data_IF_684200636964
#
_entry.id   IF_684200636964
#
_cell.length_a   1.000
_cell.length_b   1.000
_cell.length_c   1.000
_cell.angle_alpha   90.00
_cell.angle_beta   90.00
_cell.angle_gamma   90.00
#
_symmetry.space_group_name_H-M   'P 1'
#
loop_
_entity.id
_entity.type
_entity.pdbx_description
1 polymer ?
#
# COMPACT_ATOMS: atom_id res chain seq x y z
N UNK A 1 -23.80 7.14 24.95
CA UNK A 1 -25.11 7.74 24.41
C UNK A 1 -24.59 9.02 23.53
N UNK A 2 -23.84 8.37 22.30
CA UNK A 2 -23.81 9.53 21.06
C UNK A 2 -24.13 8.48 20.12
N UNK A 3 -25.28 9.16 19.55
CA UNK A 3 -25.92 8.31 18.20
C UNK A 3 -26.37 9.99 17.55
N UNK A 4 -24.89 10.79 17.25
CA UNK A 4 -25.14 11.84 16.34
C UNK A 4 -25.84 10.70 14.71
N UNK A 5 -27.16 10.80 14.39
CA UNK A 5 -27.07 10.63 12.88
C UNK A 5 -26.18 11.25 12.35
N UNK A 6 -25.18 10.80 11.26
CA UNK A 6 -24.53 11.70 10.24
C UNK A 6 -25.53 11.06 8.98
N UNK A 7 -26.52 11.65 9.00
CA UNK A 7 -27.87 11.73 7.83
C UNK A 7 -27.24 12.96 7.27
N UNK A 8 -26.76 13.63 6.80
CA UNK A 8 -26.25 14.94 6.00
C UNK A 8 -25.91 14.51 5.00
N UNK A 9 -27.31 14.25 4.07
CA UNK A 9 -27.51 14.13 2.91
C UNK A 9 -27.02 15.33 2.08
N UNK A 10 -25.69 15.56 2.17
CA UNK A 10 -25.29 16.58 1.33
C UNK A 10 -25.73 16.56 0.02
N UNK A 11 -27.09 17.04 -0.57
CA UNK A 11 -28.04 16.66 -1.93
C UNK A 11 -27.27 18.42 -2.24
N UNK A 12 -26.76 18.76 -3.53
CA UNK A 12 -26.68 20.02 -4.09
C UNK A 12 -28.54 20.36 -4.23
N UNK A 13 -28.41 21.65 -4.27
CA UNK A 13 -29.27 22.30 -4.24
C UNK A 13 -30.40 21.79 -5.58
N UNK A 14 -29.34 21.13 -6.43
CA UNK A 14 -29.87 20.58 -7.86
C UNK A 14 -30.79 18.97 -7.35
N UNK A 15 -30.72 18.42 -6.46
CA UNK A 15 -31.09 16.72 -6.11
C UNK A 15 -30.29 15.82 -6.11
N UNK A 16 -28.45 16.13 -6.71
CA UNK A 16 -27.81 15.44 -7.42
C UNK A 16 -26.93 15.35 -5.90
N UNK A 17 -26.49 14.35 -5.55
CA UNK A 17 -25.18 13.52 -4.61
C UNK A 17 -23.90 14.40 -5.15
N UNK A 18 -23.33 15.08 -4.25
CA UNK A 18 -22.34 16.15 -4.08
C UNK A 18 -20.90 14.86 -3.84
N UNK A 19 -20.78 14.51 -5.43
CA UNK A 19 -19.94 13.85 -5.33
C UNK A 19 -18.77 14.31 -5.61
N UNK A 20 -17.55 14.33 -5.67
CA UNK A 20 -16.37 15.04 -5.54
C UNK A 20 -15.67 14.38 -6.83
N UNK A 21 -15.22 15.40 -7.91
CA UNK A 21 -14.54 15.49 -8.75
C UNK A 21 -13.63 16.59 -9.01
N UNK A 22 -12.93 16.23 -9.63
CA UNK A 22 -11.52 17.06 -10.19
C UNK A 22 -11.62 17.92 -11.55
N UNK A 23 -10.79 18.92 -12.25
CA UNK A 23 -10.95 19.30 -13.20
C UNK A 23 -10.75 18.55 -14.48
N UNK A 24 -10.78 17.70 -14.33
CA UNK A 24 -11.29 16.70 -15.27
C UNK A 24 -11.91 15.85 -15.83
N UNK A 25 -13.06 16.27 -14.67
CA UNK A 25 -13.97 15.31 -14.44
C UNK A 25 -13.76 14.32 -13.46
N UNK A 26 -12.63 13.76 -13.59
CA UNK A 26 -12.31 12.31 -13.01
C UNK A 26 -13.40 12.29 -11.26
N UNK A 27 -13.93 11.08 -11.02
CA UNK A 27 -14.82 10.93 -9.56
C UNK A 27 -13.76 10.72 -8.44
N UNK A 28 -13.30 11.50 -7.88
CA UNK A 28 -12.50 10.51 -6.64
C UNK A 28 -13.55 9.87 -5.63
N UNK A 29 -12.71 8.56 -5.63
CA UNK A 29 -13.20 7.66 -4.86
C UNK A 29 -12.71 6.89 -3.79
N UNK A 30 -11.25 7.22 -3.37
CA UNK A 30 -10.52 6.50 -2.48
C UNK A 30 -9.43 7.88 -2.03
N UNK A 31 -9.42 7.31 -0.52
CA UNK A 31 -8.52 8.54 0.05
C UNK A 31 -7.22 7.51 0.32
N UNK A 32 -6.08 8.24 0.19
CA UNK A 32 -4.84 7.40 0.72
C UNK A 32 -4.34 8.30 2.27
N UNK A 33 -4.54 7.59 3.15
CA UNK A 33 -4.48 8.55 4.67
C UNK A 33 -2.94 7.81 5.45
N UNK A 34 -1.82 9.03 5.44
CA UNK A 34 -0.93 8.25 5.33
C UNK A 34 -1.02 8.89 7.67
N UNK A 35 -0.94 8.20 8.22
CA UNK A 35 -1.33 7.98 9.78
C UNK A 35 -0.12 8.46 10.75
N UNK A 36 1.47 8.21 9.96
CA UNK A 36 2.42 8.77 10.77
C UNK A 36 3.36 8.94 9.85
N UNK A 37 4.47 9.84 10.04
CA UNK A 37 5.92 9.71 9.00
C UNK A 37 7.06 8.65 9.93
N UNK A 38 6.53 7.86 10.85
CA UNK A 38 7.75 6.86 11.47
C UNK A 38 7.67 5.64 10.78
N UNK A 39 8.87 5.13 10.78
CA UNK A 39 9.09 4.35 10.17
C UNK A 39 10.17 3.40 10.39
N UNK A 40 10.06 1.94 11.09
CA UNK A 40 11.30 1.08 11.22
C UNK A 40 12.10 0.42 10.09
N UNK A 41 11.64 1.03 9.18
CA UNK A 41 13.03 0.57 7.68
C UNK A 41 13.54 1.97 7.81
N UNK A 42 14.91 2.16 6.95
CA UNK A 42 15.46 3.11 6.26
C UNK A 42 15.48 3.19 5.00
N UNK A 43 14.90 2.85 4.30
CA UNK A 43 15.05 2.42 2.88
C UNK A 43 15.35 3.58 2.21
N UNK A 44 16.44 3.22 0.94
CA UNK A 44 17.69 4.12 0.41
C UNK A 44 16.56 4.82 -0.79
N UNK A 45 15.61 4.27 -1.21
CA UNK A 45 14.86 5.12 -2.20
C UNK A 45 13.91 6.26 -1.68
N UNK A 46 13.32 5.73 -0.38
CA UNK A 46 12.72 6.52 0.54
C UNK A 46 13.02 7.50 1.60
N UNK A 47 14.27 7.65 2.69
CA UNK A 47 14.64 7.93 3.34
C UNK A 47 16.09 7.92 3.55
N UNK A 48 16.70 8.78 4.38
CA UNK A 48 18.29 9.06 4.97
C UNK A 48 18.23 7.80 5.63
N UNK A 49 19.69 7.39 5.98
CA UNK A 49 19.86 6.15 6.63
C UNK A 49 19.75 6.40 8.11
N UNK A 50 20.07 7.76 8.56
CA UNK A 50 19.96 8.44 9.59
C UNK A 50 18.11 8.89 10.68
N UNK A 51 17.43 8.57 9.33
CA UNK A 51 15.96 8.58 8.68
C UNK A 51 15.46 10.23 8.80
N UNK A 52 13.82 10.33 9.22
CA UNK A 52 13.58 11.92 9.50
C UNK A 52 13.92 12.24 10.68
N UNK A 53 13.31 13.26 10.72
CA UNK A 53 13.36 13.66 12.57
C UNK A 53 11.29 13.58 12.16
N UNK A 54 10.95 13.28 12.79
CA UNK A 54 9.62 13.09 13.50
C UNK A 54 9.31 14.12 13.43
N UNK A 55 7.62 14.27 13.19
CA UNK A 55 6.60 15.46 13.18
C UNK A 55 6.78 15.36 15.05
N UNK A 56 6.35 16.54 15.31
CA UNK A 56 5.57 16.52 16.49
C UNK A 56 4.65 15.75 16.31
N UNK A 57 3.60 15.34 18.13
CA UNK A 57 2.88 14.99 18.07
C UNK A 57 1.37 15.62 18.01
N UNK A 58 1.43 17.05 18.19
CA UNK A 58 0.58 17.93 17.83
C UNK A 58 0.46 18.33 16.63
N UNK A 59 1.19 17.98 15.33
CA UNK A 59 1.74 18.58 14.00
C UNK A 59 0.93 17.70 13.01
N UNK A 60 0.54 16.39 14.06
CA UNK A 60 -0.01 15.34 13.22
C UNK A 60 -1.85 15.32 13.66
N UNK A 61 -2.61 14.58 12.51
CA UNK A 61 -3.70 14.49 12.96
C UNK A 61 -4.15 13.76 14.19
N UNK A 62 -4.65 13.85 14.79
CA UNK A 62 -5.09 12.82 15.58
C UNK A 62 -6.07 11.54 15.01
N UNK A 63 -6.14 10.33 15.43
CA UNK A 63 -6.97 9.36 14.74
C UNK A 63 -8.14 10.17 15.13
N UNK A 64 -9.07 10.71 16.25
CA UNK A 64 -10.38 11.21 16.08
C UNK A 64 -10.95 12.18 15.09
N UNK A 65 -9.76 12.75 14.62
CA UNK A 65 -9.29 13.90 13.31
C UNK A 65 -9.57 13.24 12.33
N UNK A 66 -8.94 12.44 12.18
CA UNK A 66 -8.75 11.67 10.90
C UNK A 66 -10.34 11.01 10.52
N UNK A 67 -10.43 10.09 11.50
CA UNK A 67 -12.11 9.31 11.68
C UNK A 67 -12.61 10.42 11.39
N UNK A 68 -13.03 11.66 11.65
CA UNK A 68 -14.27 12.23 11.60
C UNK A 68 -13.84 12.56 9.35
N UNK A 69 -12.48 13.36 9.32
CA UNK A 69 -12.12 13.75 8.01
C UNK A 69 -13.11 12.62 7.22
N UNK A 70 -12.62 11.29 7.34
CA UNK A 70 -13.08 9.99 6.57
C UNK A 70 -14.42 10.19 6.51
N UNK A 71 -15.06 10.44 7.80
CA UNK A 71 -16.71 10.67 8.31
C UNK A 71 -17.15 11.91 6.94
N UNK A 72 -16.74 12.77 6.98
CA UNK A 72 -16.77 14.24 5.89
C UNK A 72 -16.98 13.72 4.71
N UNK A 73 -15.95 12.85 4.71
CA UNK A 73 -15.37 12.45 3.09
C UNK A 73 -16.76 11.24 2.08
N UNK A 74 -17.08 10.15 2.98
CA UNK A 74 -18.12 9.59 2.46
C UNK A 74 -19.41 9.91 2.09
N UNK A 75 -20.13 10.85 2.62
CA UNK A 75 -21.36 11.20 1.18
C UNK A 75 -20.97 12.25 0.14
N UNK A 76 -19.49 12.66 0.25
CA UNK A 76 -18.68 13.29 -1.03
C UNK A 76 -18.79 11.76 -1.90
N UNK A 77 -18.76 10.60 -1.73
CA UNK A 77 -18.48 9.81 -2.54
C UNK A 77 -17.25 8.96 -2.32
N UNK A 78 -16.32 9.36 -1.21
CA UNK A 78 -14.90 8.48 -1.05
C UNK A 78 -15.56 6.74 -0.46
N UNK A 79 -15.25 6.09 -0.63
CA UNK A 79 -16.06 4.47 -0.62
C UNK A 79 -14.56 3.74 -0.18
N UNK A 80 -13.78 4.35 -0.08
CA UNK A 80 -12.28 3.34 -0.11
C UNK A 80 -11.62 4.14 0.64
N UNK A 81 -10.70 3.66 1.79
CA UNK A 81 -9.57 4.19 2.65
C UNK A 81 -8.31 2.93 2.54
N UNK A 82 -7.31 3.76 1.98
CA UNK A 82 -5.95 3.19 2.29
C UNK A 82 -5.20 3.39 3.01
N UNK A 83 -5.15 2.95 4.43
CA UNK A 83 -4.63 3.48 5.34
C UNK A 83 -2.70 3.16 5.06
N UNK A 84 -1.51 4.29 5.46
CA UNK A 84 -0.22 3.71 5.24
C UNK A 84 -0.06 5.08 5.87
N UNK A 85 1.35 5.69 6.00
CA UNK A 85 2.59 6.19 6.80
C UNK A 85 3.76 6.47 6.27
N UNK A 86 4.58 5.80 7.62
CA UNK A 86 5.80 5.40 6.99
C UNK A 86 5.27 3.81 7.09
N UNK A 87 5.40 3.72 8.06
CA UNK A 87 4.74 2.59 8.66
C UNK A 87 3.74 2.74 9.39
N UNK A 88 2.17 1.98 9.29
CA UNK A 88 1.08 2.47 10.02
C UNK A 88 1.40 1.78 11.83
N UNK A 89 1.77 0.80 11.40
CA UNK A 89 2.31 -0.25 13.26
C UNK A 89 3.20 0.78 13.93
N UNK A 90 4.06 1.68 13.65
CA UNK A 90 4.79 2.36 14.11
C UNK A 90 4.77 3.39 15.35
N UNK A 91 2.82 3.63 14.35
CA UNK A 91 2.18 4.52 15.95
C UNK A 91 1.22 3.39 16.37
N UNK A 92 1.39 3.95 17.44
CA UNK A 92 0.30 2.99 18.65
C UNK A 92 -1.13 3.34 18.39
N UNK A 93 -2.21 2.56 18.93
CA UNK A 93 -3.55 2.66 18.28
C UNK A 93 -3.93 2.17 16.70
N UNK A 94 -2.81 1.78 16.22
CA UNK A 94 -3.07 1.81 14.93
C UNK A 94 -4.25 0.52 14.27
N UNK A 95 -4.13 -0.04 15.11
CA UNK A 95 -5.46 -1.79 15.20
C UNK A 95 -6.59 -0.97 15.67
N UNK A 96 -6.83 -0.21 16.36
CA UNK A 96 -8.08 0.58 16.77
C UNK A 96 -8.70 1.42 16.49
N UNK A 97 -7.72 2.05 15.70
CA UNK A 97 -7.90 3.43 14.39
C UNK A 97 -8.65 2.74 13.38
N UNK A 98 -7.93 1.50 13.09
CA UNK A 98 -8.50 0.80 11.71
C UNK A 98 -9.92 0.22 11.91
N UNK A 99 -10.03 -0.68 12.95
CA UNK A 99 -11.43 -0.56 13.62
C UNK A 99 -12.39 0.75 13.33
N UNK A 100 -12.04 1.40 14.40
CA UNK A 100 -13.17 3.07 14.19
C UNK A 100 -13.49 3.23 12.34
N UNK A 101 -12.41 3.25 11.48
CA UNK A 101 -12.69 3.22 10.22
C UNK A 101 -13.86 2.26 9.65
N UNK A 102 -13.17 1.42 10.45
CA UNK A 102 -14.26 0.19 9.80
C UNK A 102 -15.56 0.11 9.79
N UNK A 103 -15.68 0.52 10.91
CA UNK A 103 -17.40 1.38 11.42
C UNK A 103 -18.12 2.39 10.77
N UNK A 104 -17.27 3.05 10.23
CA UNK A 104 -18.14 4.18 9.24
C UNK A 104 -18.71 3.57 7.98
N UNK A 105 -18.39 2.28 7.49
CA UNK A 105 -19.26 1.91 6.51
C UNK A 105 -18.98 1.69 5.49
N UNK A 106 -17.02 1.98 4.91
CA UNK A 106 -16.46 1.94 4.35
C UNK A 106 -16.78 0.77 3.28
N UNK A 107 -16.82 0.93 1.99
CA UNK A 107 -17.08 -0.60 0.80
C UNK A 107 -15.65 -1.37 0.74
N UNK A 108 -14.29 -0.38 1.33
CA UNK A 108 -12.74 -1.13 0.91
C UNK A 108 -12.04 -0.21 2.52
N UNK A 109 -11.53 -1.41 3.09
CA UNK A 109 -10.79 -0.42 3.56
C UNK A 109 -9.40 -1.36 3.59
N UNK A 110 -7.97 -1.03 3.18
CA UNK A 110 -6.87 -1.25 2.95
C UNK A 110 -5.44 -0.77 3.37
N UNK A 111 -4.20 -1.73 3.84
CA UNK A 111 -3.62 -0.95 4.57
C UNK A 111 -2.20 -1.22 3.91
N UNK A 112 -1.12 -0.63 3.92
CA UNK A 112 0.11 -0.60 3.19
C UNK A 112 0.79 -0.36 3.61
N UNK A 113 1.69 -1.82 4.71
CA UNK A 113 3.17 -1.98 5.62
C UNK A 113 3.88 -2.66 4.57
N UNK A 114 5.41 -2.61 5.46
CA UNK A 114 6.49 -3.43 5.58
C UNK A 114 6.60 -4.46 5.75
N UNK A 115 5.40 -4.85 6.50
CA UNK A 115 5.08 -6.32 6.94
C UNK A 115 6.09 -6.23 8.50
N UNK A 116 6.91 -5.70 8.80
CA UNK A 116 8.07 -5.97 9.90
C UNK A 116 7.40 -6.10 11.25
N UNK A 117 6.63 -5.22 11.49
CA UNK A 117 5.83 -5.54 12.94
C UNK A 117 3.98 -5.72 12.26
N UNK A 118 3.94 -6.31 11.38
CA UNK A 118 2.77 -6.40 10.96
C UNK A 118 1.99 -8.08 11.37
N UNK A 119 2.76 -8.84 11.57
CA UNK A 119 2.28 -10.40 11.92
C UNK A 119 2.26 -10.19 13.35
N UNK A 120 2.20 -9.31 14.48
CA UNK A 120 1.91 -9.42 15.37
C UNK A 120 0.56 -9.13 15.85
N UNK A 121 -0.12 -8.65 13.98
CA UNK A 121 -1.42 -7.99 14.06
C UNK A 121 -2.53 -8.61 13.63
N UNK A 122 -2.06 -9.79 12.57
CA UNK A 122 -2.69 -10.33 11.19
C UNK A 122 -4.28 -10.81 11.85
N UNK A 123 -4.47 -11.57 13.17
CA UNK A 123 -5.78 -12.22 13.35
C UNK A 123 -6.67 -11.08 13.97
N UNK A 124 -6.32 -9.74 14.29
CA UNK A 124 -7.22 -8.43 14.19
C UNK A 124 -7.06 -7.97 12.74
N UNK A 125 -6.34 -8.09 11.94
CA UNK A 125 -6.57 -7.45 10.77
C UNK A 125 -7.88 -8.56 9.52
N UNK A 126 -7.21 -9.72 10.33
CA UNK A 126 -8.70 -10.70 9.69
C UNK A 126 -10.21 -10.73 10.00
N UNK A 127 -9.89 -10.11 11.17
CA UNK A 127 -11.42 -9.79 12.17
C UNK A 127 -11.80 -8.83 11.77
N UNK A 128 -10.95 -7.56 11.44
CA UNK A 128 -11.58 -6.46 11.24
C UNK A 128 -12.12 -6.65 9.55
N UNK A 129 -11.75 -7.58 8.65
CA UNK A 129 -12.00 -8.00 7.28
C UNK A 129 -11.72 -7.13 6.48
N UNK A 130 -10.59 -6.50 6.56
CA UNK A 130 -9.55 -5.67 5.67
C UNK A 130 -10.07 -6.51 4.22
N UNK A 131 -10.20 -5.31 3.15
CA UNK A 131 -10.47 -5.74 1.82
C UNK A 131 -8.97 -6.39 1.19
N UNK A 132 -7.69 -5.94 1.55
CA UNK A 132 -6.87 -6.14 1.19
C UNK A 132 -5.36 -5.67 1.69
N UNK A 133 -4.29 -5.87 1.76
CA UNK A 133 -3.04 -6.25 2.41
C UNK A 133 -1.91 -5.40 1.43
N UNK A 134 -1.58 -4.42 1.13
CA UNK A 134 -0.19 -3.94 0.27
C UNK A 134 0.97 -3.93 1.47
N UNK A 135 1.42 -5.30 0.56
CA UNK A 135 2.81 -5.55 1.45
C UNK A 135 4.15 -4.85 0.34
N UNK A 136 5.46 -4.12 1.42
CA UNK A 136 6.31 -3.36 0.49
C UNK A 136 7.71 -4.84 0.74
N UNK A 137 8.19 -5.50 -0.32
CA UNK A 137 8.71 -6.14 -0.17
C UNK A 137 10.12 -6.16 -1.73
N UNK A 138 10.69 -6.06 -1.45
CA UNK A 138 11.97 -4.94 -2.42
C UNK A 138 13.11 -6.32 -2.73
N UNK A 139 13.27 -7.29 -2.10
CA UNK A 139 13.79 -8.55 -2.15
C UNK A 139 13.73 -9.47 -1.66
N UNK A 140 13.95 -10.64 -1.84
CA UNK A 140 13.74 -11.93 -1.18
C UNK A 140 14.98 -12.91 -0.62
N UNK A 141 16.15 -11.66 -1.19
CA UNK A 141 17.54 -12.46 -0.66
C UNK A 141 18.08 -11.01 0.66
N UNK A 142 18.14 -12.30 1.76
CA UNK A 142 18.39 -11.30 2.78
C UNK A 142 19.25 -10.08 3.37
N UNK A 143 20.70 -10.54 2.21
CA UNK A 143 21.48 -8.36 2.41
C UNK A 143 21.13 -8.13 1.11
N UNK A 144 20.56 -8.28 0.37
CA UNK A 144 19.99 -7.65 -0.84
C UNK A 144 18.94 -6.80 -0.27
N UNK A 145 17.80 -7.35 0.30
CA UNK A 145 17.11 -6.32 1.21
C UNK A 145 17.29 -5.54 2.53
N UNK A 146 18.55 -5.93 3.14
CA UNK A 146 18.79 -5.23 4.51
C UNK A 146 20.01 -4.27 3.16
N UNK A 147 20.50 -4.50 2.38
CA UNK A 147 20.81 -3.06 1.52
C UNK A 147 19.98 -2.30 1.14
N UNK A 148 18.90 -3.19 0.76
CA UNK A 148 17.71 -1.60 0.51
C UNK A 148 17.36 -0.92 1.71
N UNK A 149 16.89 -1.31 2.53
CA UNK A 149 16.03 -0.88 3.52
C UNK A 149 16.65 -0.62 4.70
N UNK A 150 18.50 -0.78 4.54
CA UNK A 150 18.94 -0.49 6.03
C UNK A 150 18.75 -1.34 7.58
N UNK A 151 17.97 -2.69 7.55
CA UNK A 151 17.84 -3.10 8.13
C UNK A 151 17.33 -4.63 7.81
N UNK A 152 18.02 -5.19 8.91
CA UNK A 152 17.68 -6.91 8.09
C UNK A 152 16.27 -7.81 8.66
N UNK A 153 15.22 -7.24 8.28
CA UNK A 153 13.71 -7.46 8.86
C UNK A 153 13.12 -8.48 7.50
N UNK A 154 13.68 -9.23 6.65
CA UNK A 154 13.01 -10.04 5.71
C UNK A 154 12.33 -11.26 6.29
N UNK A 155 12.90 -11.48 7.37
CA UNK A 155 12.10 -12.65 8.20
C UNK A 155 10.64 -12.16 8.44
N UNK A 156 10.52 -11.18 9.06
CA UNK A 156 9.44 -10.67 9.86
C UNK A 156 8.27 -10.08 8.68
N UNK A 157 8.84 -9.69 7.26
CA UNK A 157 8.07 -9.30 6.31
C UNK A 157 7.36 -10.42 5.27
N UNK A 158 8.03 -11.48 5.28
CA UNK A 158 7.98 -12.81 4.68
C UNK A 158 6.74 -13.41 6.29
N UNK A 159 6.71 -13.66 7.33
CA UNK A 159 6.32 -14.41 8.43
C UNK A 159 5.06 -13.18 8.36
N UNK A 160 4.94 -11.94 8.14
CA UNK A 160 3.64 -10.81 7.64
C UNK A 160 2.87 -11.49 6.09
N UNK A 161 3.39 -12.25 5.66
CA UNK A 161 3.23 -12.71 3.58
C UNK A 161 1.91 -14.26 4.07
N UNK A 162 3.18 -14.82 4.96
CA UNK A 162 2.92 -15.79 4.95
C UNK A 162 1.16 -16.21 5.78
N UNK A 163 1.42 -15.49 7.06
CA UNK A 163 0.33 -15.28 8.04
C UNK A 163 -0.70 -14.72 7.21
N UNK A 164 -0.78 -13.46 6.57
CA UNK A 164 -1.78 -12.89 6.03
C UNK A 164 -2.44 -13.91 5.05
N UNK A 165 -1.82 -14.72 3.86
CA UNK A 165 -2.28 -15.47 3.07
C UNK A 165 -2.93 -16.97 3.86
N UNK A 166 -2.58 -17.47 4.96
CA UNK A 166 -2.99 -18.26 5.69
C UNK A 166 -4.22 -18.07 6.45
N UNK A 167 -4.46 -16.69 6.54
CA UNK A 167 -5.28 -15.94 7.37
C UNK A 167 -6.52 -15.60 5.84
N UNK A 168 -6.80 -15.79 4.79
CA UNK A 168 -7.36 -15.74 3.83
C UNK A 168 -7.47 -14.28 3.23
N UNK A 169 -6.29 -13.04 3.90
CA UNK A 169 -6.27 -11.56 3.76
C UNK A 169 -5.93 -11.26 2.19
N UNK A 170 -6.25 -11.03 1.43
CA UNK A 170 -6.09 -10.65 0.35
C UNK A 170 -4.73 -9.72 0.00
N UNK A 171 -3.78 -10.43 -0.54
CA UNK A 171 -2.28 -9.50 -0.43
C UNK A 171 -2.08 -9.29 -2.23
N UNK A 172 -1.32 -7.74 -2.01
CA UNK A 172 -0.47 -7.51 -3.21
C UNK A 172 0.60 -7.17 -3.04
N UNK A 173 1.97 -7.27 -3.31
CA UNK A 173 3.07 -7.04 -2.70
C UNK A 173 3.35 -6.24 -3.79
N UNK A 174 4.14 -4.90 -3.15
CA UNK A 174 4.85 -3.74 -4.06
C UNK A 174 6.46 -4.01 -3.68
N UNK A 175 7.36 -3.97 -5.12
CA UNK A 175 8.34 -3.77 -5.31
C UNK A 175 9.14 -2.40 -5.77
N UNK A 176 9.54 -1.99 -5.27
CA UNK A 176 10.24 -0.85 -6.44
C UNK A 176 11.35 -1.28 -7.07
N UNK A 177 11.97 -1.26 -8.02
CA UNK A 177 12.41 -1.84 -9.19
C UNK A 177 13.94 -0.63 -9.57
N UNK A 178 14.44 -0.83 -8.44
CA UNK A 178 15.65 0.15 -7.97
C UNK A 178 16.33 0.03 -9.40
N UNK A 179 17.19 1.07 -10.03
CA UNK A 179 18.23 0.78 -11.06
C UNK A 179 19.55 -0.26 -11.16
N UNK A 180 19.78 -0.63 -9.82
CA UNK A 180 21.18 -1.93 -9.54
C UNK A 180 19.93 -3.01 -9.77
N UNK A 181 18.80 -3.59 -9.81
CA UNK A 181 17.91 -4.37 -9.58
C UNK A 181 18.73 -5.47 -11.03
N UNK A 182 18.78 -6.50 -10.67
CA UNK A 182 18.74 -7.74 -11.86
C UNK A 182 17.70 -8.20 -12.14
N UNK A 183 17.38 -8.63 -13.54
CA UNK A 183 16.81 -9.14 -13.78
C UNK A 183 16.08 -10.82 -13.09
N UNK A 184 17.37 -11.47 -12.93
CA UNK A 184 17.04 -12.52 -11.75
C UNK A 184 16.52 -11.99 -10.19
N UNK A 185 16.85 -10.92 -9.81
CA UNK A 185 15.51 -10.35 -8.79
C UNK A 185 14.54 -10.53 -9.05
N UNK A 186 14.24 -9.32 -10.70
CA UNK A 186 12.76 -9.19 -10.90
C UNK A 186 11.65 -10.67 -10.69
N UNK A 187 12.45 -12.10 -11.52
CA UNK A 187 12.13 -13.42 -11.38
C UNK A 187 11.88 -14.05 -10.11
N UNK A 188 12.74 -13.60 -9.04
CA UNK A 188 12.62 -13.96 -8.04
C UNK A 188 11.47 -13.42 -7.19
N UNK A 189 11.24 -12.37 -7.47
CA UNK A 189 10.26 -11.20 -6.79
C UNK A 189 8.90 -11.94 -7.30
N UNK A 190 8.81 -12.41 -8.83
CA UNK A 190 8.06 -12.74 -9.79
C UNK A 190 7.17 -14.38 -9.48
N UNK A 191 7.89 -14.98 -8.47
CA UNK A 191 7.54 -16.65 -8.36
C UNK A 191 6.86 -16.48 -7.45
N UNK A 192 6.95 -15.44 -6.03
CA UNK A 192 5.54 -15.52 -5.29
C UNK A 192 4.13 -15.45 -5.94
N UNK A 193 4.37 -14.62 -7.10
CA UNK A 193 2.87 -14.62 -7.65
C UNK A 193 3.17 -15.54 -9.01
N UNK A 194 3.84 -16.28 -8.91
CA UNK A 194 3.69 -18.12 -9.77
C UNK A 194 3.15 -19.03 -8.55
N UNK A 195 3.81 -18.84 -7.44
CA UNK A 195 3.90 -19.99 -6.88
C UNK A 195 2.53 -19.64 -5.63
N UNK A 196 2.17 -18.64 -5.72
CA UNK A 196 1.18 -18.12 -4.63
C UNK A 196 -0.33 -17.02 -5.19
N UNK A 197 -1.68 -17.34 -4.84
CA UNK A 197 -2.67 -16.29 -5.06
C UNK A 197 -2.23 -14.56 -4.52
N UNK A 198 -0.71 -14.10 -5.08
CA UNK A 198 -1.00 -12.70 -5.07
C UNK A 198 -0.34 -11.85 -5.81
N UNK A 199 -0.83 -10.81 -6.20
CA UNK A 199 -0.15 -9.79 -7.08
C UNK A 199 0.79 -8.91 -6.84
N UNK A 200 2.34 -9.65 -7.61
CA UNK A 200 3.31 -8.94 -7.49
C UNK A 200 3.62 -7.87 -8.15
N UNK A 201 3.42 -6.35 -8.20
CA UNK A 201 3.35 -5.22 -8.91
C UNK A 201 4.82 -4.65 -8.40
N UNK A 202 5.62 -4.64 -9.64
CA UNK A 202 6.96 -3.52 -9.69
C UNK A 202 6.26 -2.27 -9.80
N UNK A 203 7.02 -1.20 -8.94
CA UNK A 203 6.63 0.22 -9.10
C UNK A 203 7.87 0.90 -9.84
N UNK A 204 7.66 1.54 -10.61
CA UNK A 204 9.10 2.38 -11.52
C UNK A 204 9.44 3.33 -10.39
N UNK A 205 10.77 3.26 -9.87
CA UNK A 205 11.44 4.71 -9.02
C UNK A 205 11.12 5.69 -9.78
N UNK A 206 10.30 6.79 -9.47
CA UNK A 206 10.10 8.04 -9.74
C UNK A 206 10.94 9.32 -8.93
N UNK A 207 11.29 10.47 -9.68
CA UNK A 207 11.95 10.82 -9.71
C UNK A 207 11.97 11.93 -8.03
N UNK A 208 10.79 11.97 -7.25
CA UNK A 208 10.50 12.34 -6.29
C UNK A 208 9.89 11.77 -4.64
N UNK A 209 10.69 10.56 -4.73
CA UNK A 209 10.81 9.18 -3.93
C UNK A 209 11.62 9.59 -2.44
N UNK A 210 10.52 10.56 -1.68
CA UNK A 210 11.34 10.78 -0.55
C UNK A 210 12.24 11.83 -0.64
N UNK A 211 13.16 11.67 0.76
CA UNK A 211 14.39 12.10 1.05
C UNK A 211 15.41 11.58 0.80
N UNK A 212 14.94 9.77 0.24
CA UNK A 212 16.13 9.15 -0.05
C UNK A 212 17.19 9.81 -0.87
N UNK A 213 18.37 8.17 -1.61
CA UNK A 213 19.75 9.02 -2.22
C UNK A 213 18.95 8.96 -3.41
N UNK A 214 19.62 10.33 -4.50
CA UNK A 214 18.66 10.71 -5.78
C UNK A 214 19.61 9.26 -6.11
N UNK A 215 19.06 8.63 -7.11
CA UNK A 215 19.34 6.74 -8.22
C UNK A 215 18.36 7.75 -9.43
N UNK A 216 18.99 7.07 -10.31
CA UNK A 216 19.09 7.93 -11.58
C UNK A 216 18.09 6.42 -12.38
N UNK A 217 16.92 6.77 -12.90
CA UNK A 217 16.14 5.81 -13.29
C UNK A 217 16.64 4.99 -14.47
N UNK A 218 16.04 3.87 -14.64
CA UNK A 218 17.14 2.69 -15.67
C UNK A 218 16.73 3.60 -16.99
N UNK A 219 17.93 3.02 -18.18
CA UNK A 219 17.66 3.16 -19.58
C UNK A 219 16.65 2.60 -19.96
N UNK A 220 16.45 1.25 -19.63
CA UNK A 220 15.22 0.84 -20.64
C UNK A 220 13.96 0.91 -19.31
N UNK A 221 12.79 1.51 -20.06
CA UNK A 221 11.72 1.48 -19.45
C UNK A 221 11.25 0.04 -18.55
N UNK A 222 10.40 0.24 -17.53
CA UNK A 222 10.28 -0.55 -16.89
C UNK A 222 9.14 -1.51 -17.84
N UNK A 223 7.99 -1.38 -18.38
CA UNK A 223 7.43 -2.41 -19.00
C UNK A 223 8.20 -2.83 -20.02
N UNK A 224 9.06 -2.53 -20.80
CA UNK A 224 9.39 -2.89 -22.04
C UNK A 224 10.09 -4.19 -21.50
N UNK A 225 11.31 -3.95 -19.98
CA UNK A 225 11.95 -5.04 -19.29
C UNK A 225 10.82 -6.51 -18.87
N UNK A 226 9.49 -5.82 -18.30
CA UNK A 226 8.76 -6.84 -18.22
C UNK A 226 8.12 -7.69 -19.00
N UNK A 227 7.72 -7.25 -20.00
CA UNK A 227 7.39 -7.82 -21.55
C UNK A 227 8.50 -8.78 -21.61
N UNK A 228 9.98 -8.44 -21.72
CA UNK A 228 11.03 -9.37 -22.13
C UNK A 228 11.05 -10.46 -20.86
N UNK A 229 11.06 -10.18 -19.79
CA UNK A 229 10.92 -11.29 -18.82
C UNK A 229 10.01 -12.19 -18.79
N UNK A 230 8.56 -11.90 -19.02
CA UNK A 230 7.23 -12.58 -18.77
C UNK A 230 6.18 -12.62 -20.31
N UNK A 231 7.11 -13.15 -21.40
CA UNK A 231 6.11 -13.40 -22.80
C UNK A 231 4.81 -13.79 -22.70
N UNK A 232 4.27 -13.18 -23.35
CA UNK A 232 2.31 -13.98 -23.19
C UNK A 232 1.71 -13.23 -21.54
N UNK A 233 2.32 -12.60 -21.34
CA UNK A 233 1.39 -11.70 -19.88
C UNK A 233 0.57 -10.60 -20.81
N UNK A 234 -1.07 -10.91 -20.46
CA UNK A 234 -2.26 -10.54 -20.87
C UNK A 234 -2.65 -8.75 -20.36
N UNK A 235 -2.91 -8.11 -20.54
CA UNK A 235 -2.83 -7.18 -19.55
C UNK A 235 -4.50 -7.01 -19.13
N UNK A 236 -4.40 -6.50 -17.80
CA UNK A 236 -6.21 -6.72 -17.10
C UNK A 236 -6.06 -5.56 -16.31
N UNK A 237 -7.72 -4.50 -16.76
CA UNK A 237 -8.00 -3.61 -15.59
C UNK A 237 -7.10 -3.72 -14.18
N UNK A 238 -6.77 -3.19 -13.40
CA UNK A 238 -6.24 -2.73 -12.44
C UNK A 238 -6.10 -1.49 -11.28
N UNK A 239 -7.02 -0.40 -11.86
CA UNK A 239 -6.54 0.98 -10.94
C UNK A 239 -5.41 1.91 -12.09
N UNK A 240 -4.34 1.87 -11.38
CA UNK A 240 -2.94 2.62 -11.39
C UNK A 240 -1.80 1.83 -12.24
N UNK A 241 -2.34 0.69 -11.50
CA UNK A 241 -1.31 -0.64 -12.54
C UNK A 241 -1.80 -1.09 -13.62
N UNK A 242 -1.47 -1.50 -14.42
CA UNK A 242 -0.77 -2.71 -15.31
C UNK A 242 -1.12 -3.76 -15.26
N UNK A 243 -1.61 -4.65 -14.81
CA UNK A 243 -1.73 -5.82 -14.05
C UNK A 243 -1.59 -6.95 -15.52
N UNK A 244 -0.95 -8.41 -15.07
CA UNK A 244 -1.12 -9.26 -16.32
C UNK A 244 -0.68 -10.46 -15.46
N UNK A 245 -1.36 -11.20 -16.32
CA UNK A 245 -1.41 -13.07 -15.97
C UNK A 245 -0.18 -14.11 -16.78
N UNK A 246 0.59 -13.95 -16.13
CA UNK A 246 1.85 -15.13 -17.52
C UNK A 246 0.98 -16.25 -17.18
N UNK A 247 1.30 -17.28 -18.02
CA UNK A 247 0.81 -18.25 -18.48
C UNK A 247 1.69 -19.10 -16.86
N UNK A 248 1.12 -20.01 -16.37
CA UNK A 248 1.24 -20.75 -15.06
C UNK A 248 1.41 -20.34 -14.06
N UNK A 249 0.94 -18.97 -13.55
CA UNK A 249 0.69 -17.96 -12.21
C UNK A 249 -0.32 -18.64 -11.67
N UNK A 250 0.01 -18.76 -10.56
CA UNK A 250 -1.94 -18.53 -9.77
C UNK A 250 -2.09 -17.39 -9.46
N UNK A 251 -0.97 -16.22 -9.48
CA UNK A 251 -1.27 -14.83 -8.86
C UNK A 251 -1.18 -13.97 -10.44
N UNK A 252 -0.65 -12.97 -9.94
CA UNK A 252 -0.78 -12.06 -11.00
C UNK A 252 1.07 -11.34 -10.93
N UNK A 253 1.19 -10.81 -11.79
CA UNK A 253 2.32 -9.49 -11.81
C UNK A 253 1.99 -8.06 -12.30
N UNK A 254 2.67 -7.58 -12.01
CA UNK A 254 1.44 -6.04 -12.97
C UNK A 254 2.99 -5.01 -12.48
N UNK A 255 2.84 -3.82 -13.07
CA UNK A 255 3.50 -2.19 -13.05
C UNK A 255 2.71 -1.37 -12.78
N UNK A 256 3.17 -0.54 -11.91
CA UNK A 256 2.75 0.75 -11.71
C UNK A 256 4.07 2.06 -11.98
#
# INVERSE_FOLDING_TARGET
MYREDFSLSILSSDGKQNILRDNHGRRIRYLRLAITDRCNLRCRYCMPEEGVSPVGHSELLSYEEMARLVGLLLPLGIDKVRVTGGEPFARRGCLSFLRSLKELGLTGLYLTTNGVATWRYLDGLRALGLSGLNLSIDSLDRQRFATITRRDHLAEALKTLDGALALGIPVKINTVVLPDISDAEIRQLASLAHEQPVTVRFVELMAFSGAGERMTPASEPLTARLARLFPGAAPLPDGVAQVFSPPGFRGKIGFI
#
